data_IF_681733003673
#
_entry.id   IF_681733003673
#
_cell.length_a   1.000
_cell.length_b   1.000
_cell.length_c   1.000
_cell.angle_alpha   90.00
_cell.angle_beta   90.00
_cell.angle_gamma   90.00
#
_symmetry.space_group_name_H-M   'P 1'
#
loop_
_entity.id
_entity.type
_entity.pdbx_description
1 polymer ?
#
# COMPACT_ATOMS: atom_id res chain seq x y z
N UNK A 1 -0.14 5.44 -4.53
CA UNK A 1 0.30 5.94 -3.57
C UNK A 1 0.42 7.49 -4.20
N UNK A 2 0.53 8.22 -3.46
CA UNK A 2 0.76 9.75 -3.80
C UNK A 2 2.18 9.58 -2.91
N UNK A 3 2.59 10.50 -4.51
CA UNK A 3 4.43 10.59 -4.48
C UNK A 3 4.76 11.95 -3.90
N UNK A 4 5.14 11.93 -2.89
CA UNK A 4 5.71 12.70 -1.95
C UNK A 4 6.47 13.73 -2.58
N UNK A 5 5.63 15.23 -2.48
CA UNK A 5 6.93 15.92 -2.95
C UNK A 5 7.74 16.46 -2.62
N UNK A 6 9.09 17.23 -3.46
CA UNK A 6 10.20 17.25 -2.83
C UNK A 6 10.04 18.07 -1.53
N UNK A 7 9.56 19.01 -1.41
CA UNK A 7 9.37 19.66 0.09
C UNK A 7 9.39 18.79 1.40
N UNK A 8 7.92 17.99 1.25
CA UNK A 8 7.63 17.06 2.00
C UNK A 8 8.75 15.74 2.50
N UNK A 9 9.75 15.52 1.53
CA UNK A 9 10.89 14.67 1.72
C UNK A 9 12.01 15.43 2.27
N UNK A 10 12.30 16.78 2.62
CA UNK A 10 13.21 17.48 3.15
C UNK A 10 12.68 17.97 3.94
N UNK A 11 11.17 17.89 4.45
CA UNK A 11 10.99 18.34 5.93
C UNK A 11 10.37 16.39 7.04
N UNK A 12 10.61 15.67 6.40
CA UNK A 12 11.12 14.11 6.51
C UNK A 12 12.52 14.18 7.04
N UNK A 13 13.05 14.75 5.80
CA UNK A 13 14.68 14.39 6.40
C UNK A 13 15.23 15.42 7.91
N UNK A 14 14.72 16.52 7.57
CA UNK A 14 14.79 17.31 8.92
C UNK A 14 14.29 16.54 10.51
N UNK A 15 13.03 16.33 10.21
CA UNK A 15 12.02 15.44 11.60
C UNK A 15 13.18 14.09 11.97
N UNK A 16 13.74 13.24 10.80
CA UNK A 16 14.37 12.07 10.72
C UNK A 16 15.68 12.36 11.80
N UNK A 17 16.67 13.59 10.97
CA UNK A 17 17.59 13.73 11.81
C UNK A 17 17.45 14.67 13.22
N UNK A 18 16.27 15.26 13.61
CA UNK A 18 16.19 15.26 15.12
C UNK A 18 15.67 14.33 16.00
N UNK A 19 15.66 13.33 15.41
CA UNK A 19 14.75 12.09 16.24
C UNK A 19 16.02 11.05 17.11
N UNK A 20 15.90 10.91 18.36
CA UNK A 20 16.62 9.85 19.59
C UNK A 20 16.87 8.90 18.20
N UNK A 21 17.90 7.97 18.98
CA UNK A 21 18.22 7.10 18.08
C UNK A 21 17.27 5.74 18.70
N UNK A 22 16.30 5.80 19.67
CA UNK A 22 15.73 4.97 19.91
C UNK A 22 14.48 4.90 18.93
N UNK A 23 14.55 6.46 18.76
CA UNK A 23 12.58 6.67 17.86
C UNK A 23 13.35 6.19 16.95
N UNK A 24 14.07 6.53 16.34
CA UNK A 24 14.70 5.99 14.69
C UNK A 24 14.55 4.89 14.38
N UNK A 25 14.72 3.56 15.68
CA UNK A 25 14.58 2.10 15.44
C UNK A 25 13.29 1.74 15.44
N UNK A 26 12.32 2.45 16.35
CA UNK A 26 11.05 2.44 16.20
C UNK A 26 10.31 2.58 14.60
N UNK A 27 10.40 3.77 14.41
CA UNK A 27 10.20 3.75 12.71
C UNK A 27 10.67 3.29 11.49
N UNK A 28 11.97 2.43 11.85
CA UNK A 28 12.69 1.67 10.98
C UNK A 28 12.09 0.36 11.13
N UNK A 29 11.45 0.03 12.03
CA UNK A 29 10.51 -1.20 12.64
C UNK A 29 9.55 -1.10 12.08
N UNK A 30 8.47 -0.26 12.37
CA UNK A 30 7.13 0.22 11.59
C UNK A 30 7.19 0.25 9.98
N UNK A 31 8.41 0.56 9.38
CA UNK A 31 8.43 0.78 7.72
C UNK A 31 8.86 -0.45 7.19
N UNK A 32 9.81 -1.49 7.81
CA UNK A 32 9.81 -2.58 7.73
C UNK A 32 8.19 -3.70 7.87
N UNK A 33 7.79 -3.05 9.05
CA UNK A 33 6.31 -4.15 9.33
C UNK A 33 5.41 -3.39 8.27
N UNK A 34 5.36 -2.46 7.47
CA UNK A 34 4.33 -1.70 6.75
C UNK A 34 4.61 -2.67 5.40
N UNK A 35 6.03 -2.69 5.04
CA UNK A 35 6.48 -3.25 3.53
C UNK A 35 6.05 -4.45 3.75
N UNK A 36 6.25 -5.63 4.89
CA UNK A 36 5.79 -6.88 5.19
C UNK A 36 4.34 -6.99 4.77
N UNK A 37 3.69 -6.14 5.06
CA UNK A 37 2.29 -5.94 5.13
C UNK A 37 1.46 -5.67 3.45
N UNK A 38 2.39 -4.80 2.81
CA UNK A 38 2.12 -4.75 1.23
C UNK A 38 2.63 -5.78 0.21
N UNK A 39 4.06 -6.64 0.49
CA UNK A 39 3.99 -7.55 -0.08
C UNK A 39 3.45 -8.58 0.16
N UNK A 40 2.78 -8.45 1.69
CA UNK A 40 1.30 -10.17 1.42
C UNK A 40 0.70 -9.79 0.79
N UNK A 41 -0.10 -8.38 0.70
CA UNK A 41 -1.20 -7.82 0.07
C UNK A 41 -1.13 -8.20 -1.66
N UNK A 42 0.14 -7.84 -2.01
CA UNK A 42 0.58 -8.22 -3.23
C UNK A 42 0.41 -9.61 -3.81
N UNK A 43 1.19 -10.64 -2.69
CA UNK A 43 1.20 -11.82 -3.25
C UNK A 43 -0.14 -12.43 -3.01
N UNK A 44 -1.32 -12.12 -2.31
CA UNK A 44 -2.65 -12.62 -2.22
C UNK A 44 -3.47 -11.75 -3.27
N UNK A 45 -3.46 -10.88 -3.94
CA UNK A 45 -4.04 -10.09 -4.94
C UNK A 45 -3.37 -11.24 -6.61
N UNK A 46 -1.90 -11.07 -6.46
CA UNK A 46 -1.37 -11.73 -7.62
C UNK A 46 -2.24 -13.58 -7.29
N UNK A 47 -1.97 -14.06 -6.63
CA UNK A 47 -2.89 -15.21 -6.33
C UNK A 47 -3.98 -15.07 -6.55
N UNK A 48 -5.07 -14.51 -6.24
CA UNK A 48 -6.60 -14.17 -6.97
C UNK A 48 -6.20 -14.29 -8.07
N UNK A 49 -6.13 -12.77 -8.40
CA UNK A 49 -5.63 -12.60 -10.07
C UNK A 49 -5.77 -14.03 -11.06
N UNK A 50 -4.39 -14.93 -10.74
CA UNK A 50 -4.10 -15.71 -11.38
C UNK A 50 -5.08 -17.11 -11.25
N UNK A 51 -6.45 -16.93 -10.06
CA UNK A 51 -6.74 -18.09 -9.85
C UNK A 51 -8.06 -17.73 -10.79
N UNK A 52 -8.49 -16.56 -10.65
CA UNK A 52 -9.75 -16.32 -11.50
C UNK A 52 -9.67 -15.60 -12.77
N UNK A 53 -8.81 -15.80 -13.45
CA UNK A 53 -8.26 -15.76 -14.62
C UNK A 53 -9.18 -15.65 -15.54
N UNK A 54 -9.62 -17.01 -15.91
CA UNK A 54 -10.58 -17.92 -16.63
C UNK A 54 -12.06 -17.20 -16.69
N UNK A 55 -12.15 -16.53 -15.48
CA UNK A 55 -13.50 -16.11 -14.95
C UNK A 55 -14.34 -14.70 -15.76
N UNK A 56 -15.27 -14.86 -16.78
CA UNK A 56 -15.96 -13.66 -17.33
C UNK A 56 -16.16 -12.36 -16.35
N UNK A 57 -15.15 -11.47 -16.33
CA UNK A 57 -15.39 -10.15 -16.20
C UNK A 57 -16.35 -9.32 -16.64
N UNK A 58 -17.26 -8.67 -16.02
CA UNK A 58 -18.02 -7.95 -16.61
C UNK A 58 -17.93 -6.25 -16.52
N UNK A 59 -18.34 -5.30 -16.27
CA UNK A 59 -17.74 -3.80 -16.40
C UNK A 59 -18.88 -3.77 -14.79
N UNK A 60 -18.20 -2.57 -14.01
CA UNK A 60 -18.32 -2.35 -12.74
C UNK A 60 -20.09 -1.76 -12.60
N UNK A 61 -19.90 -1.27 -13.40
CA UNK A 61 -21.64 -0.46 -13.80
C UNK A 61 -22.71 -1.33 -14.03
N UNK A 62 -22.10 -2.56 -14.79
CA UNK A 62 -23.36 -3.79 -14.82
C UNK A 62 -23.53 -4.32 -13.93
N UNK A 63 -22.47 -4.78 -12.88
CA UNK A 63 -22.79 -5.28 -11.83
C UNK A 63 -23.14 -4.15 -10.58
N UNK A 64 -23.10 -3.25 -10.36
CA UNK A 64 -23.96 -2.83 -10.09
C UNK A 64 -25.51 -2.75 -10.35
N UNK A 65 -25.81 -2.27 -11.47
CA UNK A 65 -27.25 -2.86 -11.99
C UNK A 65 -27.67 -4.26 -11.77
N UNK A 66 -27.06 -5.29 -11.62
CA UNK A 66 -27.93 -6.53 -10.99
C UNK A 66 -27.96 -6.53 -9.35
N UNK A 67 -27.24 -5.79 -8.52
CA UNK A 67 -27.50 -5.68 -7.19
C UNK A 67 -28.23 -4.64 -6.80
N UNK A 68 -28.71 -3.63 -8.17
CA UNK A 68 -29.71 -2.71 -7.47
C UNK A 68 -28.90 -1.37 -6.76
N UNK A 69 -28.52 -0.95 -6.89
CA UNK A 69 -27.19 0.12 -6.95
C UNK A 69 -26.48 1.00 -7.85
#
# INVERSE_FOLDING_TARGET
MAVATFQEKEELCRIVDSMSPDDIRKLLDYAAFLRFLEDREDAEDAAYIAAHKDEPSIPLEEALKELGL
#
